data_IF_567620279453
#
_entry.id   IF_567620279453
#
_cell.length_a   1.000
_cell.length_b   1.000
_cell.length_c   1.000
_cell.angle_alpha   90.00
_cell.angle_beta   90.00
_cell.angle_gamma   90.00
#
_symmetry.space_group_name_H-M   'P 1'
#
loop_
_entity.id
_entity.type
_entity.pdbx_description
1 polymer ?
#
# COMPACT_ATOMS: atom_id res chain seq x y z
N UNK A 1 19.26 -0.77 -18.13
CA UNK A 1 18.41 -1.51 -18.49
C UNK A 1 17.19 -0.42 -17.86
N UNK A 2 16.35 0.39 -18.66
CA UNK A 2 15.68 1.42 -18.12
C UNK A 2 14.13 0.96 -17.62
N UNK A 3 14.12 0.22 -16.65
CA UNK A 3 13.26 -0.49 -16.02
C UNK A 3 12.28 0.55 -15.85
N UNK A 4 10.99 1.01 -16.52
CA UNK A 4 10.64 2.40 -16.17
C UNK A 4 9.84 2.62 -15.58
N UNK A 5 9.30 3.91 -14.78
CA UNK A 5 8.64 3.87 -13.25
C UNK A 5 7.31 3.07 -13.88
N UNK A 6 6.28 2.72 -14.96
CA UNK A 6 5.74 1.81 -14.87
C UNK A 6 5.68 0.31 -14.59
N UNK A 7 6.98 0.05 -14.84
CA UNK A 7 7.15 -1.47 -14.18
C UNK A 7 6.54 -1.32 -12.64
N UNK A 8 7.47 -0.52 -12.12
CA UNK A 8 7.13 -0.66 -10.32
C UNK A 8 5.96 -0.16 -10.18
N UNK A 9 5.22 0.74 -10.60
CA UNK A 9 3.60 0.79 -10.10
C UNK A 9 3.01 -0.86 -10.83
N UNK A 10 3.76 -1.34 -11.83
CA UNK A 10 2.61 -2.48 -12.10
C UNK A 10 2.77 -3.60 -10.90
N UNK A 11 4.28 -3.38 -10.29
CA UNK A 11 4.43 -4.55 -8.99
C UNK A 11 3.29 -3.83 -7.71
N UNK A 12 3.04 -2.72 -7.61
CA UNK A 12 2.08 -2.02 -6.62
C UNK A 12 0.96 -3.35 -6.94
N UNK A 13 0.19 -2.77 -8.68
CA UNK A 13 -0.84 -3.66 -8.55
C UNK A 13 -0.99 -5.05 -8.53
N UNK A 14 0.11 -5.54 -8.62
CA UNK A 14 -0.10 -7.06 -8.56
C UNK A 14 -0.50 -7.24 -7.08
N UNK A 15 1.07 -6.24 -6.30
CA UNK A 15 0.73 -6.43 -4.84
C UNK A 15 -0.73 -6.41 -3.70
N UNK A 16 -1.41 -5.38 -4.45
CA UNK A 16 -2.79 -5.28 -4.10
C UNK A 16 -3.73 -6.06 -4.81
N UNK A 17 -3.72 -6.86 -5.95
CA UNK A 17 -4.34 -8.21 -6.37
C UNK A 17 -4.20 -9.37 -5.90
N UNK A 18 -3.18 -9.35 -4.91
CA UNK A 18 -2.55 -10.74 -3.91
C UNK A 18 -3.46 -10.27 -2.36
N UNK A 19 -3.18 -9.03 -2.14
CA UNK A 19 -4.21 -8.47 -1.28
C UNK A 19 -5.48 -8.68 -1.24
N UNK A 20 -6.42 -8.50 -2.43
CA UNK A 20 -7.32 -8.89 -2.53
C UNK A 20 -8.16 -10.11 -2.50
N UNK A 21 -7.21 -11.16 -3.08
CA UNK A 21 -6.92 -12.37 -3.52
C UNK A 21 -6.88 -12.88 -1.51
N UNK A 22 -6.18 -12.97 -1.08
CA UNK A 22 -6.12 -12.90 0.68
C UNK A 22 -6.83 -12.82 1.37
N UNK A 23 -7.62 -11.31 1.27
CA UNK A 23 -8.79 -11.14 1.59
C UNK A 23 -10.07 -11.94 1.26
N UNK A 24 -10.51 -12.64 0.19
CA UNK A 24 -11.15 -13.25 -1.02
C UNK A 24 -11.37 -14.60 -0.03
N UNK A 25 -9.91 -15.27 0.20
CA UNK A 25 -9.64 -16.60 0.84
C UNK A 25 -10.15 -16.12 2.35
N UNK A 26 -10.06 -15.15 3.00
CA UNK A 26 -10.38 -15.44 4.20
C UNK A 26 -11.92 -14.88 4.50
N UNK A 27 -12.24 -14.71 3.50
CA UNK A 27 -13.82 -15.03 3.37
C UNK A 27 -14.48 -16.16 3.69
N UNK A 28 -13.83 -17.46 2.70
CA UNK A 28 -13.74 -18.57 2.75
C UNK A 28 -12.81 -19.32 3.93
N UNK A 29 -12.71 -18.25 5.30
CA UNK A 29 -11.94 -19.05 6.53
C UNK A 29 -10.48 -20.03 6.25
N UNK A 30 -10.01 -19.50 4.53
CA UNK A 30 -8.74 -19.77 4.61
C UNK A 30 -7.42 -18.76 4.50
N UNK A 31 -6.90 -18.91 5.72
CA UNK A 31 -5.88 -18.53 6.46
C UNK A 31 -4.60 -18.44 5.01
N UNK A 32 -4.56 -17.75 4.21
CA UNK A 32 -3.85 -16.98 3.45
C UNK A 32 -2.45 -16.98 3.95
N UNK A 33 -1.54 -16.73 5.00
CA UNK A 33 -0.91 -15.97 5.37
C UNK A 33 0.51 -15.66 4.47
N UNK A 34 0.50 -16.55 3.70
CA UNK A 34 1.88 -16.48 2.25
C UNK A 34 1.30 -15.70 1.83
N UNK A 35 0.27 -15.86 1.17
CA UNK A 35 -0.07 -14.67 0.29
C UNK A 35 -0.02 -13.02 0.28
N UNK A 36 -0.19 -12.70 1.67
CA UNK A 36 -0.33 -11.01 2.62
C UNK A 36 1.40 -11.18 2.47
N UNK A 37 1.85 -11.87 2.96
CA UNK A 37 3.40 -11.57 3.52
C UNK A 37 4.63 -11.50 1.46
N UNK A 38 4.20 -11.82 0.67
CA UNK A 38 3.86 -12.25 -0.38
C UNK A 38 3.72 -10.43 -1.25
N UNK A 39 2.49 -10.22 -0.85
CA UNK A 39 2.04 -9.26 -1.64
C UNK A 39 2.50 -7.64 -0.80
N UNK A 40 2.75 -7.94 0.75
CA UNK A 40 3.61 -6.90 1.21
C UNK A 40 4.76 -6.79 0.86
N UNK A 41 5.97 -7.88 0.74
CA UNK A 41 7.19 -7.86 -0.55
C UNK A 41 6.88 -6.73 -1.34
N UNK A 42 6.11 -7.35 -2.20
CA UNK A 42 5.86 -6.48 -3.39
C UNK A 42 6.11 -4.90 -3.47
N UNK A 43 5.30 -5.08 -2.51
CA UNK A 43 4.56 -3.32 -2.26
C UNK A 43 5.85 -2.90 -1.88
N UNK A 44 7.12 -3.20 -0.49
CA UNK A 44 7.95 -3.12 -0.46
C UNK A 44 9.41 -2.70 -1.15
N UNK A 45 9.35 -3.78 -2.40
CA UNK A 45 10.15 -3.86 -3.60
C UNK A 45 9.66 -3.08 -4.20
N UNK A 46 8.63 -2.27 -4.82
CA UNK A 46 7.86 -1.33 -5.79
C UNK A 46 8.45 -0.16 -4.53
N UNK A 47 8.19 -0.10 -3.47
CA UNK A 47 8.71 1.42 -2.93
C UNK A 47 10.34 1.34 -3.00
N UNK A 48 10.86 0.75 -2.92
CA UNK A 48 12.37 1.09 -2.69
C UNK A 48 12.82 1.27 -4.27
N UNK A 49 12.24 0.36 -5.20
CA UNK A 49 12.70 0.44 -6.60
C UNK A 49 12.22 1.71 -7.01
N UNK A 50 11.17 2.65 -6.50
CA UNK A 50 10.54 4.00 -6.58
C UNK A 50 11.65 4.97 -6.03
N UNK A 51 12.21 4.43 -4.71
CA UNK A 51 12.72 5.71 -4.42
C UNK A 51 14.46 5.73 -5.31
N UNK A 52 15.07 4.69 -5.94
CA UNK A 52 16.12 4.22 -6.77
C UNK A 52 16.00 5.66 -8.10
N UNK A 53 14.81 5.78 -8.20
CA UNK A 53 14.45 6.31 -9.77
C UNK A 53 13.87 7.44 -9.62
N UNK A 54 13.89 8.07 -8.42
CA UNK A 54 13.42 9.45 -8.03
C UNK A 54 14.69 10.55 -7.46
N UNK A 55 15.84 10.42 -8.23
CA UNK A 55 16.84 11.11 -8.18
C UNK A 55 17.13 12.47 -7.77
N UNK A 56 15.96 12.94 -8.53
CA UNK A 56 16.23 14.60 -8.70
C UNK A 56 14.75 15.49 -7.73
N UNK A 57 14.20 14.18 -7.05
CA UNK A 57 13.44 14.81 -5.73
C UNK A 57 13.70 14.05 -4.73
N UNK A 58 14.47 14.58 -3.34
CA UNK A 58 15.08 14.51 -2.81
C UNK A 58 13.54 13.88 -1.49
N UNK A 59 12.74 14.92 -1.89
CA UNK A 59 12.06 14.54 -0.73
C UNK A 59 10.71 13.05 -1.18
N UNK A 60 10.82 13.11 -2.07
CA UNK A 60 9.49 11.81 -2.73
C UNK A 60 10.23 10.74 -2.95
N UNK A 61 11.90 10.86 -2.73
CA UNK A 61 12.78 9.74 -2.22
C UNK A 61 12.60 9.05 -1.06
N UNK A 62 12.67 10.25 -0.41
CA UNK A 62 12.61 9.70 1.49
C UNK A 62 11.17 9.62 1.80
N UNK A 63 10.44 9.94 1.24
CA UNK A 63 9.08 9.32 1.29
C UNK A 63 8.96 7.98 1.28
N UNK A 64 9.68 7.59 -0.02
CA UNK A 64 9.37 5.91 -0.80
C UNK A 64 10.57 5.28 0.20
N UNK A 65 11.75 5.72 0.56
CA UNK A 65 12.58 5.09 1.58
C UNK A 65 11.74 4.47 2.77
N UNK A 66 10.94 6.13 3.64
CA UNK A 66 10.38 5.89 4.51
C UNK A 66 9.19 5.04 4.60
N UNK A 67 8.18 4.76 3.49
CA UNK A 67 7.25 3.49 3.18
C UNK A 67 7.70 2.79 3.37
N UNK A 68 8.83 2.26 2.71
CA UNK A 68 9.84 0.90 2.56
C UNK A 68 9.69 0.40 3.61
N UNK A 69 10.81 1.10 4.87
CA UNK A 69 11.00 0.66 5.80
C UNK A 69 9.90 0.44 6.58
N UNK A 70 8.91 1.15 6.60
CA UNK A 70 7.48 0.81 7.26
C UNK A 70 6.53 -0.47 7.04
N UNK A 71 6.73 -0.54 5.76
CA UNK A 71 6.54 -1.89 5.12
C UNK A 71 7.29 -3.10 5.74
N UNK A 72 8.87 -3.01 5.69
CA UNK A 72 9.57 -4.07 6.47
C UNK A 72 9.14 -4.19 8.07
N UNK A 73 9.19 -3.07 9.04
CA UNK A 73 9.02 -2.81 10.06
C UNK A 73 7.50 -3.60 10.01
N UNK A 74 6.00 -3.52 9.47
CA UNK A 74 4.72 -3.96 9.26
C UNK A 74 5.29 -5.15 9.14
N UNK A 75 5.80 -6.03 9.02
CA UNK A 75 6.45 -7.59 9.31
C UNK A 75 6.37 -7.96 10.46
N UNK A 76 7.20 -7.03 11.15
CA UNK A 76 7.12 -7.32 13.01
C UNK A 76 6.48 -7.84 13.49
N UNK A 77 5.96 -9.02 14.33
CA UNK A 77 4.48 -8.71 15.08
C UNK A 77 4.75 -8.42 16.25
N UNK A 78 3.34 -7.86 16.54
CA UNK A 78 2.77 -7.07 17.90
C UNK A 78 2.60 -5.31 17.39
N UNK A 79 2.22 -4.51 18.21
CA UNK A 79 1.99 -3.35 18.28
C UNK A 79 2.84 -2.25 16.96
N UNK A 80 4.13 -2.53 16.94
CA UNK A 80 5.00 -2.02 16.16
C UNK A 80 4.47 -2.10 14.82
N UNK A 81 4.47 -3.15 14.07
CA UNK A 81 4.03 -4.20 12.40
C UNK A 81 2.92 -3.54 12.69
N UNK A 82 1.57 -3.60 13.46
CA UNK A 82 0.55 -3.18 13.11
C UNK A 82 0.74 -1.31 13.06
N UNK A 83 1.40 -0.99 13.26
CA UNK A 83 1.13 0.26 13.69
C UNK A 83 2.16 0.85 11.69
N UNK A 84 3.25 -0.21 11.70
CA UNK A 84 3.63 0.57 10.35
C UNK A 84 3.07 -0.09 8.97
N UNK A 85 2.80 -1.17 9.45
CA UNK A 85 1.97 -1.83 8.57
C UNK A 85 1.07 -0.85 7.83
N UNK A 86 0.03 -0.11 8.70
CA UNK A 86 -0.73 1.06 8.97
C UNK A 86 -0.68 2.04 7.99
N UNK A 87 0.65 2.39 8.01
CA UNK A 87 1.22 3.64 8.21
C UNK A 87 1.97 3.54 6.51
N UNK A 88 2.38 2.72 6.23
CA UNK A 88 3.68 2.49 4.67
C UNK A 88 2.75 3.25 4.08
N UNK A 89 1.45 2.68 3.24
CA UNK A 89 0.91 2.65 2.18
C UNK A 89 0.37 4.95 2.46
N UNK A 90 0.04 5.16 3.35
CA UNK A 90 -0.33 6.65 3.45
C UNK A 90 0.70 7.12 3.22
N UNK A 91 2.16 6.46 4.07
CA UNK A 91 3.20 7.35 3.90
C UNK A 91 4.06 7.53 2.70
N UNK A 92 3.52 6.63 1.56
CA UNK A 92 3.99 6.48 0.08
C UNK A 92 2.95 7.56 -0.49
N UNK A 93 1.62 7.80 -0.28
CA UNK A 93 0.74 8.46 -1.03
C UNK A 93 0.82 9.63 -0.40
N UNK A 94 1.49 9.94 0.39
CA UNK A 94 1.79 11.60 0.91
C UNK A 94 2.04 13.10 0.15
N UNK A 95 3.62 12.20 -0.37
CA UNK A 95 4.27 12.90 -1.49
C UNK A 95 2.96 13.41 -2.68
N UNK A 96 2.11 12.71 -3.50
CA UNK A 96 1.31 12.19 -4.56
C UNK A 96 0.12 13.62 -4.14
N UNK A 97 -0.40 13.15 -2.86
CA UNK A 97 -1.33 14.39 -2.21
C UNK A 97 -1.44 15.35 -2.00
N UNK A 98 -0.12 15.81 -1.97
CA UNK A 98 0.76 17.36 -1.67
C UNK A 98 0.76 17.29 -2.98
N UNK A 99 0.96 16.64 -4.20
CA UNK A 99 1.49 17.63 -5.40
C UNK A 99 0.68 17.44 -6.15
N UNK A 100 -0.33 16.64 -5.86
CA UNK A 100 -1.66 17.06 -6.93
C UNK A 100 -2.91 17.41 -6.84
N UNK A 101 -3.04 18.35 -7.99
CA UNK A 101 -4.70 19.24 -8.02
C UNK A 101 -5.68 18.63 -7.32
N UNK A 102 -6.34 19.27 -5.97
CA UNK A 102 -7.10 18.79 -5.34
C UNK A 102 -8.29 18.03 -6.06
N UNK A 103 -8.72 18.48 -7.39
CA UNK A 103 -10.08 18.16 -8.48
C UNK A 103 -9.46 16.46 -9.40
N UNK A 104 -7.97 16.05 -9.17
CA UNK A 104 -7.35 15.31 -9.70
C UNK A 104 -8.02 13.67 -9.18
N UNK A 105 -8.53 12.25 -9.98
CA UNK A 105 -8.13 11.39 -9.68
C UNK A 105 -7.27 10.84 -8.60
N UNK A 106 -5.78 11.33 -9.07
CA UNK A 106 -5.40 11.05 -7.65
C UNK A 106 -4.73 11.61 -6.61
N UNK A 107 -4.99 13.11 -6.37
CA UNK A 107 -5.84 13.21 -5.31
C UNK A 107 -6.71 13.01 -4.13
N UNK A 108 -7.92 12.28 -5.12
CA UNK A 108 -8.78 11.60 -3.96
C UNK A 108 -8.22 10.20 -4.06
N UNK A 109 -7.52 9.26 -4.60
CA UNK A 109 -7.14 7.98 -4.71
C UNK A 109 -6.21 8.02 -3.41
N UNK A 110 -4.97 8.96 -3.72
CA UNK A 110 -4.02 9.21 -2.26
C UNK A 110 -4.68 9.82 -1.22
N UNK A 111 -5.77 10.67 -0.86
CA UNK A 111 -6.67 10.48 0.32
C UNK A 111 -7.07 9.27 0.50
N UNK A 112 -7.98 8.83 -0.34
CA UNK A 112 -8.70 7.41 0.38
C UNK A 112 -7.71 6.43 0.76
N UNK A 113 -6.67 6.41 0.05
CA UNK A 113 -5.07 5.74 0.85
C UNK A 113 -4.86 6.00 2.58
N UNK A 114 -4.83 7.02 2.40
CA UNK A 114 -4.75 7.99 3.56
C UNK A 114 -5.65 7.70 4.76
N UNK A 115 -7.03 7.42 4.28
CA UNK A 115 -8.32 7.11 5.14
C UNK A 115 -8.33 5.34 5.72
N UNK A 116 -7.84 4.51 4.63
CA UNK A 116 -7.64 3.45 4.63
C UNK A 116 -6.55 2.69 6.04
N UNK A 117 -5.32 4.04 5.84
CA UNK A 117 -4.37 3.26 6.52
C UNK A 117 -5.16 3.59 8.12
N UNK A 118 -5.69 4.71 8.20
CA UNK A 118 -6.34 5.36 9.68
C UNK A 118 -7.23 4.20 9.90
N UNK A 119 -8.35 3.64 9.18
CA UNK A 119 -9.18 2.38 9.24
C UNK A 119 -8.79 1.35 9.14
N UNK A 120 -7.29 0.38 8.81
CA UNK A 120 -6.89 -0.44 9.25
C UNK A 120 -5.68 -0.24 10.54
N UNK A 121 -5.68 0.96 11.01
CA UNK A 121 -4.37 1.41 12.50
C UNK A 121 -5.79 0.83 13.12
N UNK A 122 -7.13 1.59 13.39
CA UNK A 122 -8.15 1.51 14.26
C UNK A 122 -8.48 0.05 14.64
N UNK A 123 -8.92 -0.61 12.89
CA UNK A 123 -9.51 -1.75 13.13
C UNK A 123 -8.53 -3.13 13.32
N UNK A 124 -7.06 -2.47 13.44
CA UNK A 124 -6.52 -3.53 14.25
C UNK A 124 -6.43 -3.78 15.96
N UNK A 125 -6.98 -2.58 16.47
CA UNK A 125 -7.22 -2.65 18.37
C UNK A 125 -8.64 -2.77 17.85
N UNK A 126 -9.26 -2.72 17.49
CA UNK A 126 -10.90 -3.80 17.78
C UNK A 126 -10.80 -4.98 17.37
N UNK A 127 -11.77 -5.57 18.63
CA UNK A 127 -12.31 -7.10 17.87
C UNK A 127 -13.38 -7.06 16.54
N UNK A 128 -12.69 -6.90 15.60
CA UNK A 128 -13.51 -7.15 14.76
C UNK A 128 -13.83 -8.62 13.99
N UNK A 129 -14.94 -8.85 13.62
CA UNK A 129 -15.50 -9.72 13.05
C UNK A 129 -14.69 -10.23 11.59
N UNK A 130 -13.90 -11.54 11.66
CA UNK A 130 -13.44 -12.14 10.38
C UNK A 130 -13.60 -11.67 9.27
N UNK A 131 -15.14 -11.82 9.17
CA UNK A 131 -16.12 -11.40 7.62
C UNK A 131 -15.59 -9.95 7.50
N UNK A 132 -15.83 -8.97 8.32
CA UNK A 132 -15.57 -7.52 8.17
C UNK A 132 -14.13 -7.16 8.05
N UNK A 133 -13.20 -8.03 8.79
CA UNK A 133 -11.47 -7.67 8.27
C UNK A 133 -11.88 -8.08 7.16
N UNK A 134 -12.01 -9.05 6.41
CA UNK A 134 -11.56 -9.77 5.27
C UNK A 134 -12.37 -8.44 4.44
N UNK A 135 -13.43 -8.18 4.70
CA UNK A 135 -13.73 -7.22 3.55
C UNK A 135 -12.87 -5.90 3.80
N UNK A 136 -12.52 -5.01 4.53
CA UNK A 136 -11.94 -4.10 5.22
C UNK A 136 -10.89 -4.30 4.55
N UNK A 137 -9.94 -5.54 4.38
CA UNK A 137 -8.17 -5.62 3.79
C UNK A 137 -8.88 -5.79 2.45
N UNK A 138 -9.60 -5.89 1.38
CA UNK A 138 -9.99 -5.93 0.20
C UNK A 138 -10.43 -4.29 -0.51
N UNK A 139 -11.33 -3.96 0.82
CA UNK A 139 -11.57 -2.20 0.04
C UNK A 139 -10.04 -1.64 0.09
N UNK A 140 -9.08 -1.71 1.30
CA UNK A 140 -8.37 -1.01 1.55
C UNK A 140 -7.25 -1.07 0.30
N UNK A 141 -7.08 -2.76 0.00
CA UNK A 141 -6.69 -3.51 -1.31
C UNK A 141 -6.75 -2.60 -2.73
N UNK A 142 -8.04 -2.87 -2.69
CA UNK A 142 -8.59 -2.02 -3.98
C UNK A 142 -8.73 -0.66 -4.47
N UNK A 143 -8.18 0.50 -3.15
CA UNK A 143 -8.09 1.88 -3.26
C UNK A 143 -6.68 1.76 -3.44
N UNK A 144 -5.60 0.80 -2.59
CA UNK A 144 -4.21 1.07 -2.85
C UNK A 144 -3.67 0.62 -4.40
N UNK A 145 -4.60 -0.51 -4.73
CA UNK A 145 -4.86 -0.99 -6.10
C UNK A 145 -4.83 0.42 -7.07
N UNK A 146 -5.96 1.06 -7.13
CA UNK A 146 -6.51 2.59 -7.50
C UNK A 146 -5.21 3.44 -7.84
N UNK A 147 -4.78 3.43 -6.18
CA UNK A 147 -3.57 4.61 -6.34
C UNK A 147 -2.81 3.92 -7.19
N UNK A 148 -1.82 2.94 -7.40
CA UNK A 148 -0.48 2.44 -8.62
C UNK A 148 -1.15 2.15 -9.81
N UNK A 149 -2.48 1.82 -10.04
CA UNK A 149 -2.97 2.29 -11.69
C UNK A 149 -3.08 3.33 -12.07
N UNK A 150 -3.39 4.27 -10.76
CA UNK A 150 -3.58 5.94 -11.44
C UNK A 150 -2.22 6.32 -12.13
N UNK A 151 -1.31 5.34 -10.85
CA UNK A 151 0.31 6.32 -11.22
C UNK A 151 0.93 5.36 -12.28
N UNK A 152 0.41 4.36 -12.24
CA UNK A 152 0.97 3.54 -13.67
C UNK A 152 0.53 4.15 -14.77
N UNK A 153 -0.58 4.52 -14.81
CA UNK A 153 -0.75 5.22 -15.98
C UNK A 153 -0.36 7.19 -16.32
N UNK A 154 -0.08 7.52 -15.44
CA UNK A 154 0.67 8.84 -15.16
C UNK A 154 2.29 9.00 -15.55
N UNK A 155 3.14 7.27 -15.64
CA UNK A 155 4.40 7.18 -15.59
C UNK A 155 4.69 6.87 -17.20
#
# INVERSE_FOLDING_TARGET
>A
MNITRKTFYGIGILSAALNILGGAMLLFSIRADLVFNIATVAAGVMMLMLATNLKEDPRGRNFCLAAALLTVLGMVPGIVGIVCAAASWPVFAWPYFKASVPENGLHKAAFLVMVCGLVLLVGSFLPVPQMLAACIIIAVAAVQGLLAFLLYQEA
#
